data_IF_445512740362
#
_entry.id   IF_445512740362
#
_cell.length_a   1.000
_cell.length_b   1.000
_cell.length_c   1.000
_cell.angle_alpha   90.00
_cell.angle_beta   90.00
_cell.angle_gamma   90.00
#
_symmetry.space_group_name_H-M   'P 1'
#
loop_
_entity.id
_entity.type
_entity.pdbx_description
1 polymer ?
#
# COMPACT_ATOMS: atom_id res chain seq x y z
N UNK A 1 27.67 -21.67 -14.14
CA UNK A 1 27.92 -20.81 -15.11
C UNK A 1 28.22 -19.99 -15.49
N UNK A 2 28.87 -18.83 -15.86
CA UNK A 2 29.07 -17.43 -15.92
C UNK A 2 27.83 -16.64 -16.50
N UNK A 3 27.46 -16.24 -16.02
CA UNK A 3 26.02 -15.22 -16.40
C UNK A 3 26.76 -14.57 -17.47
N UNK A 4 26.99 -15.10 -18.69
CA UNK A 4 26.44 -14.48 -20.12
C UNK A 4 25.22 -14.24 -20.89
N UNK A 5 25.34 -13.24 -21.76
CA UNK A 5 23.94 -13.17 -22.21
C UNK A 5 23.15 -14.31 -22.84
N UNK A 6 23.68 -15.28 -23.28
CA UNK A 6 23.28 -16.70 -23.98
C UNK A 6 22.68 -17.47 -22.53
N UNK A 7 23.13 -17.91 -21.67
CA UNK A 7 22.83 -18.28 -20.15
C UNK A 7 21.89 -17.66 -19.95
N UNK A 8 21.88 -16.16 -19.67
CA UNK A 8 20.44 -15.37 -19.42
C UNK A 8 19.53 -15.32 -20.14
N UNK A 9 19.38 -15.38 -21.18
CA UNK A 9 18.70 -15.47 -22.31
C UNK A 9 17.91 -17.06 -22.13
N UNK A 10 18.78 -18.44 -22.16
CA UNK A 10 18.31 -19.53 -22.16
C UNK A 10 17.54 -19.66 -20.77
N UNK A 11 17.55 -18.94 -19.86
CA UNK A 11 16.73 -18.80 -18.18
C UNK A 11 15.37 -18.46 -18.54
N UNK A 12 15.76 -17.28 -18.89
CA UNK A 12 14.87 -16.00 -19.25
C UNK A 12 13.40 -16.44 -20.19
N UNK A 13 13.92 -17.32 -21.17
CA UNK A 13 13.33 -17.60 -22.67
C UNK A 13 11.69 -17.99 -22.46
N UNK A 14 11.15 -18.60 -20.97
CA UNK A 14 9.97 -18.68 -20.73
C UNK A 14 9.24 -17.42 -19.88
N UNK A 15 9.91 -16.62 -19.58
CA UNK A 15 9.23 -15.37 -19.16
C UNK A 15 8.68 -14.83 -20.24
N UNK A 16 7.54 -14.87 -19.96
CA UNK A 16 6.06 -13.59 -20.66
C UNK A 16 5.93 -12.52 -20.45
N UNK A 17 5.71 -11.85 -20.88
CA UNK A 17 5.15 -10.37 -21.02
C UNK A 17 3.33 -10.71 -20.49
N UNK A 18 2.96 -10.45 -19.78
CA UNK A 18 1.51 -10.53 -18.80
C UNK A 18 0.91 -9.17 -19.20
N UNK A 19 -0.40 -9.04 -19.73
CA UNK A 19 -1.01 -8.34 -19.83
C UNK A 19 -1.12 -7.22 -18.31
N UNK A 20 -1.14 -6.04 -18.06
CA UNK A 20 -1.39 -5.56 -16.88
C UNK A 20 -3.07 -5.65 -16.30
N UNK A 21 -3.82 -5.80 -16.79
CA UNK A 21 -5.02 -6.45 -15.97
C UNK A 21 -4.86 -7.57 -14.92
N UNK A 22 -3.99 -8.54 -15.60
CA UNK A 22 -3.46 -10.24 -14.95
C UNK A 22 -2.32 -10.19 -13.85
N UNK A 23 -2.21 -8.80 -13.88
CA UNK A 23 -1.05 -8.51 -12.46
C UNK A 23 -1.48 -8.49 -11.03
N UNK A 24 -0.89 -9.12 -10.00
CA UNK A 24 -0.70 -8.83 -8.90
C UNK A 24 -0.72 -7.45 -8.47
N UNK A 25 -2.13 -6.82 -8.27
CA UNK A 25 -2.08 -5.38 -7.65
C UNK A 25 -1.72 -5.37 -6.29
N UNK A 26 -1.53 -6.03 -5.64
CA UNK A 26 -1.51 -6.10 -4.20
C UNK A 26 0.23 -6.48 -3.49
N UNK A 27 1.29 -6.09 -3.07
CA UNK A 27 2.45 -7.07 -2.84
C UNK A 27 2.41 -6.63 -2.02
N UNK A 28 2.86 -7.76 -0.15
CA UNK A 28 2.84 -8.98 -0.67
C UNK A 28 1.88 -9.39 -0.72
N UNK A 29 1.59 -11.11 -1.72
CA UNK A 29 -0.12 -11.25 -1.85
C UNK A 29 -0.77 -11.55 -0.32
N UNK A 30 -1.64 -10.70 -0.57
CA UNK A 30 -2.78 -11.01 0.61
C UNK A 30 -3.68 -12.10 0.72
N UNK A 31 -3.92 -12.17 1.92
CA UNK A 31 -4.22 -13.82 2.38
C UNK A 31 -6.30 -13.88 1.85
N UNK A 32 -7.04 -13.14 0.98
CA UNK A 32 -8.01 -13.00 0.55
C UNK A 32 -7.76 -11.41 -0.44
N UNK A 33 -8.03 -11.42 -1.86
CA UNK A 33 -8.41 -10.85 -2.67
C UNK A 33 -9.54 -10.81 -3.71
N UNK A 34 -10.50 -10.05 -4.06
CA UNK A 34 -11.67 -9.41 -4.82
C UNK A 34 -11.47 -8.19 -5.70
N UNK A 35 -11.55 -8.28 -6.75
CA UNK A 35 -11.67 -6.96 -7.57
C UNK A 35 -12.94 -7.10 -7.72
N UNK A 36 -13.90 -6.33 -8.15
CA UNK A 36 -15.14 -5.91 -8.87
C UNK A 36 -15.33 -5.12 -10.25
N UNK A 37 -16.47 -4.78 -11.30
CA UNK A 37 -16.11 -4.16 -11.89
C UNK A 37 -16.32 -2.79 -11.47
N UNK A 38 -15.38 -1.82 -12.26
CA UNK A 38 -15.56 -0.59 -11.66
C UNK A 38 -14.40 0.24 -11.33
N UNK A 39 -15.02 1.60 -10.88
CA UNK A 39 -13.34 2.44 -10.31
C UNK A 39 -13.65 2.76 -9.55
N UNK A 40 -12.62 3.74 -8.42
CA UNK A 40 -13.11 4.19 -7.88
C UNK A 40 -11.97 6.11 -7.72
N UNK A 41 -12.47 7.07 -8.02
CA UNK A 41 -11.66 8.52 -8.61
C UNK A 41 -11.34 9.00 -7.09
N UNK A 42 -9.97 8.48 -6.49
CA UNK A 42 -9.39 9.23 -5.70
C UNK A 42 -9.03 10.82 -5.97
N UNK A 43 -9.51 11.94 -5.54
CA UNK A 43 -9.31 13.58 -6.22
C UNK A 43 -8.62 13.81 -4.63
N UNK A 44 -7.97 14.99 -4.90
CA UNK A 44 -7.50 15.84 -3.75
C UNK A 44 -7.80 16.39 -2.50
N UNK A 45 -9.10 16.73 -2.90
CA UNK A 45 -10.29 16.91 -1.85
C UNK A 45 -10.95 15.49 -0.81
N UNK A 46 -9.96 15.28 0.16
CA UNK A 46 -10.51 13.78 0.93
C UNK A 46 -10.57 14.53 2.00
N UNK A 47 -11.04 13.49 3.19
CA UNK A 47 -11.00 14.02 4.75
C UNK A 47 -10.73 12.14 4.99
N UNK A 48 -9.77 12.21 6.05
CA UNK A 48 -9.95 11.05 6.61
C UNK A 48 -10.34 10.65 7.72
N UNK A 49 -11.81 9.84 8.09
CA UNK A 49 -12.34 9.84 9.07
C UNK A 49 -12.22 8.77 10.04
N UNK A 50 -11.44 9.15 11.03
CA UNK A 50 -11.43 8.21 12.61
C UNK A 50 -12.29 8.64 13.77
N UNK A 51 -12.36 8.07 14.04
CA UNK A 51 -13.33 8.08 15.94
C UNK A 51 -12.43 8.46 17.23
N UNK A 52 -12.45 9.44 17.96
CA UNK A 52 -11.43 9.52 18.29
C UNK A 52 -11.49 8.35 19.74
N UNK A 53 -11.99 7.46 19.58
CA UNK A 53 -11.79 6.40 21.14
C UNK A 53 -10.79 5.50 20.32
N UNK A 54 -10.73 5.43 18.97
CA UNK A 54 -9.67 4.52 18.46
C UNK A 54 -8.08 4.62 18.10
N UNK A 55 -8.08 6.14 18.44
CA UNK A 55 -6.53 6.73 19.09
C UNK A 55 -5.51 6.08 17.29
N UNK A 56 -6.04 6.14 16.27
CA UNK A 56 -5.55 6.20 14.97
C UNK A 56 -4.85 7.28 14.61
N UNK A 57 -4.20 8.31 15.47
CA UNK A 57 -3.76 9.80 14.49
C UNK A 57 -2.78 9.33 13.89
N UNK A 58 -1.83 8.72 14.33
CA UNK A 58 -0.79 8.45 13.58
C UNK A 58 -0.84 7.92 12.23
N UNK A 59 -1.28 6.81 11.92
CA UNK A 59 -1.84 6.12 10.66
C UNK A 59 -2.86 7.81 9.79
N UNK A 60 -3.62 8.21 11.10
CA UNK A 60 -4.41 9.23 9.73
C UNK A 60 -3.03 10.43 9.04
N UNK A 61 -2.32 10.48 10.04
CA UNK A 61 -1.58 11.74 9.55
C UNK A 61 -0.28 10.84 8.78
N UNK A 62 -0.11 10.04 8.74
CA UNK A 62 0.50 9.05 7.40
C UNK A 62 0.44 8.80 6.39
N UNK A 63 -1.01 8.63 6.76
CA UNK A 63 -1.88 8.44 5.46
C UNK A 63 -2.08 9.63 4.83
N UNK A 64 -2.82 10.92 5.10
CA UNK A 64 -2.72 12.21 4.55
C UNK A 64 -1.59 12.52 4.22
N UNK A 65 -0.48 12.36 4.83
CA UNK A 65 0.77 12.91 4.17
C UNK A 65 1.50 12.46 3.11
N UNK A 66 1.00 10.95 2.59
CA UNK A 66 1.44 10.32 1.72
C UNK A 66 0.67 10.71 0.76
N UNK A 67 -0.82 11.00 0.80
CA UNK A 67 -1.60 11.08 -0.41
C UNK A 67 -1.78 12.55 -0.49
N UNK A 68 -1.16 13.40 0.36
CA UNK A 68 -0.70 14.58 -0.86
C UNK A 68 0.42 14.97 -1.12
N UNK A 69 1.28 14.23 -1.06
CA UNK A 69 2.49 14.01 -2.08
C UNK A 69 1.87 13.57 -3.58
N UNK A 70 0.96 12.69 -3.59
CA UNK A 70 0.20 11.99 -4.99
C UNK A 70 -0.61 12.75 -5.31
N UNK A 71 -1.50 13.69 -4.81
CA UNK A 71 -2.42 14.19 -5.45
C UNK A 71 -1.94 15.78 -5.04
N UNK A 72 -2.25 16.55 -5.81
CA UNK A 72 -2.66 18.12 -6.14
C UNK A 72 -3.62 18.54 -5.30
N UNK A 73 -4.04 19.37 -3.99
CA UNK A 73 -4.83 20.52 -3.50
C UNK A 73 -6.12 20.48 -4.40
N UNK A 74 -6.88 20.06 -4.18
CA UNK A 74 -8.21 20.53 -4.69
C UNK A 74 -9.49 21.19 -4.32
N UNK A 75 -10.24 22.06 -4.83
CA UNK A 75 -11.36 22.55 -3.98
C UNK A 75 -12.88 22.34 -4.38
N UNK A 76 -12.93 20.83 -4.26
CA UNK A 76 -13.77 20.61 -4.71
C UNK A 76 -15.39 20.35 -3.59
N UNK A 77 -16.21 20.55 -4.23
CA UNK A 77 -17.30 20.60 -3.36
C UNK A 77 -17.85 19.96 -2.25
N UNK A 78 -17.38 18.62 -2.55
CA UNK A 78 -17.75 17.12 -1.56
C UNK A 78 -16.17 16.69 -1.30
N UNK A 79 -16.17 16.23 -0.23
CA UNK A 79 -14.53 15.71 0.01
C UNK A 79 -14.82 14.33 0.53
N UNK A 80 -13.68 13.78 -0.47
CA UNK A 80 -13.48 11.78 -0.58
C UNK A 80 -13.88 11.35 0.62
N UNK A 81 -14.28 10.95 1.28
CA UNK A 81 -14.55 10.10 2.75
C UNK A 81 -13.93 8.85 2.70
N UNK A 82 -12.40 9.08 3.43
CA UNK A 82 -11.89 7.27 3.39
C UNK A 82 -11.64 7.19 5.67
N UNK A 83 -12.22 6.11 5.26
CA UNK A 83 -12.68 5.95 7.02
C UNK A 83 -11.38 5.22 7.39
N UNK A 84 -11.36 5.37 8.66
CA UNK A 84 -9.78 4.44 9.48
C UNK A 84 -10.76 3.81 10.33
N UNK A 85 -11.22 2.44 11.07
CA UNK A 85 -11.69 2.54 12.30
C UNK A 85 -11.08 1.05 12.34
N UNK A 86 -10.78 1.01 14.22
CA UNK A 86 -10.44 0.20 15.32
C UNK A 86 -11.60 -1.38 15.07
N UNK A 87 -11.83 -2.10 15.06
CA UNK A 87 -12.42 -3.44 15.37
C UNK A 87 -11.98 -3.57 16.65
N UNK A 88 -13.13 -4.75 17.40
CA UNK A 88 -12.81 -5.09 18.67
C UNK A 88 -11.85 -6.71 18.90
N UNK A 89 -11.79 -6.92 17.52
CA UNK A 89 -10.99 -8.29 17.25
C UNK A 89 -9.38 -8.10 18.11
N UNK A 90 -8.87 -6.82 18.49
CA UNK A 90 -7.15 -7.21 18.98
C UNK A 90 -6.33 -7.78 18.25
N UNK A 91 -6.58 -8.06 16.65
CA UNK A 91 -5.61 -8.45 15.88
C UNK A 91 -5.07 -7.61 14.60
N UNK A 92 -3.97 -8.21 14.23
CA UNK A 92 -3.56 -7.29 13.05
C UNK A 92 -3.96 -7.80 11.44
N UNK A 93 -5.28 -8.12 12.01
CA UNK A 93 -6.01 -8.49 10.49
C UNK A 93 -6.30 -6.94 10.18
N UNK A 94 -5.84 -7.37 8.90
CA UNK A 94 -6.69 -6.04 8.41
C UNK A 94 -7.90 -5.67 6.87
N UNK A 95 -8.92 -5.23 6.89
CA UNK A 95 -9.68 -5.21 6.01
C UNK A 95 -9.27 -3.80 5.12
N UNK A 96 -9.56 -4.24 4.02
CA UNK A 96 -9.59 -2.64 2.77
C UNK A 96 -10.35 -3.08 1.70
N UNK A 97 -11.55 -1.92 2.14
CA UNK A 97 -12.77 -2.49 0.44
C UNK A 97 -12.20 -0.53 0.10
N UNK A 98 -12.44 -0.91 -1.16
CA UNK A 98 -12.79 0.49 -1.77
C UNK A 98 -14.05 -0.01 -2.83
N UNK A 99 -15.02 0.55 -2.43
CA UNK A 99 -16.55 1.20 -3.20
C UNK A 99 -16.33 2.09 -3.86
N UNK A 100 -17.50 2.53 -5.25
CA UNK A 100 -17.90 3.67 -5.95
C UNK A 100 -17.58 4.78 -5.42
N UNK A 101 -18.25 4.58 -3.57
CA UNK A 101 -17.99 6.25 -2.65
C UNK A 101 -17.16 6.59 -1.67
N UNK A 102 -16.29 5.36 -1.28
CA UNK A 102 -15.79 5.08 -0.05
C UNK A 102 -14.61 4.37 0.16
N UNK A 103 -13.78 4.56 0.69
CA UNK A 103 -12.39 4.10 0.62
C UNK A 103 -12.38 3.48 2.53
N UNK A 104 -12.55 1.62 2.82
CA UNK A 104 -12.80 1.97 4.18
C UNK A 104 -11.28 0.74 4.61
N UNK A 105 -10.75 1.44 6.24
CA UNK A 105 -9.55 0.57 6.31
C UNK A 105 -10.09 0.42 7.78
N UNK A 106 -10.19 -1.03 7.88
CA UNK A 106 -10.23 -2.04 9.70
C UNK A 106 -9.65 -2.70 9.65
N UNK A 107 -9.14 -3.01 11.14
CA UNK A 107 -8.11 -3.36 11.66
C UNK A 107 -8.43 -3.50 13.53
N UNK A 108 -7.90 -4.64 14.27
CA UNK A 108 -8.11 -4.55 15.58
C UNK A 108 -6.80 -3.95 16.23
N UNK A 109 -6.05 -3.51 15.24
CA UNK A 109 -4.86 -2.99 15.97
C UNK A 109 -4.20 -1.54 14.62
N UNK A 110 -3.64 -0.69 15.36
CA UNK A 110 -2.81 0.41 14.47
C UNK A 110 -2.21 -0.11 13.46
N UNK A 111 -1.42 -1.55 13.90
CA UNK A 111 -0.24 -1.87 13.08
C UNK A 111 -1.07 -2.67 11.77
N UNK A 112 -2.23 -3.01 12.03
CA UNK A 112 -3.16 -3.37 11.19
C UNK A 112 -3.75 -2.54 9.98
N UNK A 113 -4.31 -1.87 10.88
CA UNK A 113 -4.46 0.36 9.78
C UNK A 113 -3.50 0.31 9.08
N UNK A 114 -2.17 0.10 9.55
CA UNK A 114 -0.58 0.56 8.99
C UNK A 114 -0.70 -0.47 7.70
N UNK A 115 -0.47 -1.77 7.87
CA UNK A 115 -0.36 -2.62 6.43
C UNK A 115 -1.88 -3.07 5.54
N UNK A 116 -2.91 -2.26 5.80
CA UNK A 116 -3.71 -1.87 5.10
C UNK A 116 -3.41 -0.76 4.22
N UNK A 117 -3.06 0.23 5.00
CA UNK A 117 -2.50 2.11 4.53
C UNK A 117 -1.49 1.22 2.99
N UNK A 118 -0.41 0.08 3.56
CA UNK A 118 0.58 0.01 2.90
C UNK A 118 -0.23 -0.81 1.45
N UNK A 119 -0.71 -2.13 1.61
CA UNK A 119 -2.02 -2.44 0.43
C UNK A 119 -2.22 -1.63 -0.36
N UNK A 120 -3.07 -0.30 0.45
CA UNK A 120 -3.85 0.62 -0.76
C UNK A 120 -2.34 1.44 -1.51
N UNK A 121 -1.47 1.55 -0.72
CA UNK A 121 -0.03 2.42 -1.46
C UNK A 121 0.28 1.61 -2.87
N UNK A 122 -0.04 0.13 -2.35
CA UNK A 122 0.59 -0.53 -3.52
C UNK A 122 -0.71 -0.64 -4.64
N UNK A 123 -1.72 -0.74 -4.45
CA UNK A 123 -2.71 -0.32 -5.72
C UNK A 123 -2.80 0.45 -6.51
N UNK A 124 -2.18 2.09 -6.03
CA UNK A 124 -1.99 3.43 -6.65
C UNK A 124 -1.07 3.23 -7.54
N UNK A 125 -1.48 3.63 -8.90
CA UNK A 125 -0.67 3.34 -10.10
C UNK A 125 0.69 4.24 -10.31
N UNK A 126 2.12 3.40 -10.38
CA UNK A 126 2.92 3.63 -10.44
C UNK A 126 3.34 5.09 -11.70
N UNK A 127 2.23 5.70 -11.75
CA UNK A 127 2.46 6.97 -12.65
C UNK A 127 1.89 7.95 -11.80
N UNK A 128 1.29 8.16 -11.08
CA UNK A 128 0.81 8.48 -9.61
C UNK A 128 2.18 9.18 -8.60
N UNK A 129 3.29 8.12 -8.73
CA UNK A 129 4.44 8.27 -7.40
C UNK A 129 5.56 9.05 -8.44
N UNK A 130 5.31 9.34 -10.21
CA UNK A 130 5.97 10.03 -10.84
C UNK A 130 6.26 11.44 -10.45
N UNK A 131 4.74 11.70 -10.60
CA UNK A 131 4.77 13.23 -10.34
C UNK A 131 2.93 13.63 -9.90
N UNK A 132 2.61 14.45 -9.29
CA UNK A 132 1.49 15.16 -8.75
C UNK A 132 0.08 15.02 -9.54
N UNK A 133 -0.88 14.44 -9.60
CA UNK A 133 -1.80 13.88 -10.36
C UNK A 133 -3.28 14.84 -9.66
N UNK A 134 -4.09 15.11 -10.53
CA UNK A 134 -5.32 16.02 -10.25
C UNK A 134 -6.23 14.72 -9.50
N UNK A 135 -6.51 13.43 -10.33
CA UNK A 135 -6.46 12.50 -9.06
C UNK A 135 -6.33 11.26 -9.80
N UNK A 136 -6.25 10.20 -9.27
CA UNK A 136 -5.86 8.92 -9.04
C UNK A 136 -6.84 8.29 -9.14
N UNK A 137 -7.12 6.81 -10.21
CA UNK A 137 -8.06 5.75 -10.00
C UNK A 137 -7.56 4.24 -9.23
N UNK A 138 -8.11 4.26 -8.31
CA UNK A 138 -7.95 3.26 -8.21
C UNK A 138 -9.13 1.85 -8.63
N UNK A 139 -9.32 0.24 -8.23
CA UNK A 139 -9.83 -0.58 -8.29
C UNK A 139 -11.09 -1.02 -7.67
N UNK A 140 -12.06 -1.41 -7.65
CA UNK A 140 -12.97 -1.35 -6.38
C UNK A 140 -12.64 -3.12 -5.87
N UNK A 141 -12.05 -3.16 -4.69
CA UNK A 141 -11.37 -3.94 -4.25
C UNK A 141 -12.42 -4.23 -2.74
N UNK A 142 -12.09 -5.98 -2.19
CA UNK A 142 -12.07 -6.11 -1.34
C UNK A 142 -11.24 -6.80 -0.58
N UNK A 143 -10.45 -6.61 0.61
CA UNK A 143 -9.07 -7.12 0.58
C UNK A 143 -9.28 -7.72 2.25
N UNK A 144 -8.88 -8.73 2.57
CA UNK A 144 -8.96 -9.17 3.92
C UNK A 144 -7.29 -10.20 4.29
N UNK A 145 -6.64 -9.87 5.25
CA UNK A 145 -5.12 -10.13 5.17
C UNK A 145 -4.75 -9.98 6.73
N UNK A 146 -3.96 -10.85 6.85
CA UNK A 146 -2.78 -11.03 7.74
C UNK A 146 -1.81 -11.30 7.05
N UNK A 147 -0.26 -11.05 8.08
CA UNK A 147 0.78 -11.72 8.19
C UNK A 147 0.59 -13.32 8.06
N UNK A 148 1.23 -13.71 8.04
CA UNK A 148 1.48 -15.50 7.94
C UNK A 148 2.32 -16.38 8.45
N UNK A 149 3.30 -15.10 9.22
CA UNK A 149 4.51 -14.99 9.82
C UNK A 149 4.43 -13.88 10.97
N UNK A 150 4.29 -14.14 12.45
CA UNK A 150 4.46 -12.63 13.11
C UNK A 150 5.67 -12.16 12.98
N UNK A 151 6.72 -13.18 12.97
CA UNK A 151 8.07 -12.28 12.72
C UNK A 151 8.81 -12.55 11.30
N UNK A 152 9.20 -11.24 10.59
CA UNK A 152 9.71 -11.04 9.13
C UNK A 152 10.73 -9.72 9.64
N UNK A 153 11.69 -10.49 8.87
CA UNK A 153 12.82 -9.58 9.15
C UNK A 153 14.02 -9.66 7.89
N UNK A 154 14.76 -8.45 7.95
CA UNK A 154 16.08 -8.15 6.85
C UNK A 154 17.03 -8.17 7.81
N UNK A 155 18.26 -8.59 7.39
CA UNK A 155 19.69 -8.83 7.93
C UNK A 155 20.43 -7.79 7.31
N UNK A 156 20.79 -6.49 7.89
CA UNK A 156 21.81 -4.98 7.24
C UNK A 156 23.18 -5.76 8.06
N UNK A 157 24.39 -6.27 7.39
CA UNK A 157 25.49 -5.99 7.60
C UNK A 157 26.25 -4.86 7.52
N UNK A 158 26.23 -4.07 8.81
CA UNK A 158 26.91 -2.44 8.85
C UNK A 158 28.52 -2.44 9.04
N UNK A 159 29.23 -3.81 9.70
CA UNK A 159 30.00 -3.89 10.46
C UNK A 159 31.35 -4.13 9.57
N UNK A 160 31.19 -4.71 8.20
CA UNK A 160 32.39 -4.88 7.07
C UNK A 160 32.66 -3.77 6.41
N UNK A 161 31.46 -3.10 6.21
CA UNK A 161 31.52 -1.90 5.49
C UNK A 161 29.95 -0.84 5.80
N UNK A 162 30.74 0.24 6.09
CA UNK A 162 29.85 0.92 6.96
C UNK A 162 28.34 1.45 6.40
N UNK A 163 27.61 1.95 6.51
CA UNK A 163 25.97 2.19 5.93
C UNK A 163 25.83 3.43 6.63
N UNK A 164 25.13 4.75 6.23
CA UNK A 164 24.92 6.03 6.46
C UNK A 164 23.46 5.60 7.18
N UNK A 165 23.24 6.72 8.16
CA UNK A 165 21.99 6.33 8.76
C UNK A 165 20.73 6.57 7.89
N UNK A 166 20.95 7.69 6.82
CA UNK A 166 19.87 8.10 5.77
C UNK A 166 19.69 6.80 4.80
N UNK A 167 20.58 5.77 4.53
CA UNK A 167 20.60 4.79 3.93
C UNK A 167 20.09 3.47 4.47
N UNK A 168 20.31 3.34 6.39
CA UNK A 168 19.59 2.83 6.97
C UNK A 168 18.01 3.10 6.72
N UNK A 169 17.43 4.15 6.57
CA UNK A 169 16.55 4.18 7.11
C UNK A 169 15.48 4.38 5.60
N UNK A 170 16.29 4.80 4.73
CA UNK A 170 15.85 4.40 3.22
C UNK A 170 15.18 2.71 3.23
N UNK A 171 16.19 1.86 3.81
CA UNK A 171 16.02 0.32 3.75
C UNK A 171 14.76 0.47 4.75
N UNK A 172 14.74 0.64 5.54
CA UNK A 172 13.28 0.83 6.63
C UNK A 172 11.93 1.15 6.24
N UNK A 173 12.39 2.61 5.47
CA UNK A 173 10.81 2.62 4.29
C UNK A 173 10.62 1.92 3.79
N UNK A 174 11.75 1.19 3.23
CA UNK A 174 11.12 -0.04 2.03
C UNK A 174 10.60 -1.15 2.41
N UNK A 175 11.05 -1.60 3.97
CA UNK A 175 10.78 -2.49 4.65
C UNK A 175 9.23 -2.76 5.27
N UNK A 176 8.91 -1.18 5.65
CA UNK A 176 7.33 -1.34 6.04
C UNK A 176 6.23 -1.02 4.39
N UNK A 177 6.96 -0.82 3.28
CA UNK A 177 6.49 -0.73 2.36
C UNK A 177 5.66 -2.08 2.31
N UNK A 178 6.97 -3.26 2.30
CA UNK A 178 6.60 -4.68 2.04
C UNK A 178 5.86 -5.52 3.34
N UNK A 179 5.45 -4.85 4.35
CA UNK A 179 5.01 -5.18 5.66
C UNK A 179 6.05 -6.14 6.46
#
# INVERSE_FOLDING_TARGET
>A
MPALPQSVYEQNKNIVDLPEPSLTKIFPTPAFYKESSGQFLLAGHFNIVVKKEDGLDAEKEYLETELNKLLKKSNGREAIQILLKKDASNSDVYRLQITPKTISIVSGTGRGIFYAIQSLKTLIPHQAYKAAQESITLPIVNVIDSARFPHRAFLLDVARNFQTKEEVLKVLDLMSLYK
#
